data_IF_431853876740
#
_entry.id   IF_431853876740
#
_cell.length_a   1.000
_cell.length_b   1.000
_cell.length_c   1.000
_cell.angle_alpha   90.00
_cell.angle_beta   90.00
_cell.angle_gamma   90.00
#
_symmetry.space_group_name_H-M   'P 1'
#
loop_
_entity.id
_entity.type
_entity.pdbx_description
1 polymer ?
#
# COMPACT_ATOMS: atom_id res chain seq x y z
N UNK A 1 19.12 6.50 4.95
CA UNK A 1 18.38 5.75 5.99
C UNK A 1 18.14 6.34 7.10
N UNK A 2 18.83 6.96 7.89
CA UNK A 2 18.36 8.06 9.40
C UNK A 2 17.01 8.94 8.85
N UNK A 3 16.77 9.94 7.75
CA UNK A 3 16.03 10.43 7.63
C UNK A 3 14.75 9.91 7.05
N UNK A 4 14.86 8.94 6.43
CA UNK A 4 13.63 7.86 6.13
C UNK A 4 13.11 7.69 7.63
N UNK A 5 13.65 7.24 8.67
CA UNK A 5 13.35 7.02 9.70
C UNK A 5 12.52 7.84 10.75
N UNK A 6 13.10 8.89 10.46
CA UNK A 6 12.98 9.60 11.41
C UNK A 6 11.09 10.59 10.36
N UNK A 7 10.88 10.30 9.52
CA UNK A 7 10.18 10.85 8.39
C UNK A 7 9.20 9.50 8.88
N UNK A 8 9.59 8.59 8.92
CA UNK A 8 8.29 7.39 9.34
C UNK A 8 8.16 7.53 10.57
N UNK A 9 8.41 7.24 11.75
CA UNK A 9 8.31 7.62 13.01
C UNK A 9 7.52 8.66 12.99
N UNK A 10 8.09 10.05 12.65
CA UNK A 10 7.02 11.67 12.84
C UNK A 10 5.89 11.06 12.09
N UNK A 11 5.51 10.68 11.07
CA UNK A 11 4.29 10.29 10.29
C UNK A 11 3.61 9.28 11.38
N UNK A 12 4.26 8.24 12.01
CA UNK A 12 3.38 7.15 12.55
C UNK A 12 3.06 7.84 14.18
N UNK A 13 3.81 8.94 14.62
CA UNK A 13 3.32 9.55 15.96
C UNK A 13 1.73 10.78 15.72
N UNK A 14 1.69 11.08 13.97
CA UNK A 14 0.82 12.05 13.83
C UNK A 14 -0.32 11.21 13.43
N UNK A 15 0.06 9.88 12.98
CA UNK A 15 -1.28 9.28 12.46
C UNK A 15 -1.83 8.56 13.98
N UNK A 16 -0.96 8.34 14.77
CA UNK A 16 -1.50 7.56 15.99
C UNK A 16 -2.55 8.42 17.07
N UNK A 17 -1.63 9.32 17.12
CA UNK A 17 -2.56 10.57 17.48
C UNK A 17 -3.77 11.63 16.69
N UNK A 18 -3.75 11.32 15.64
CA UNK A 18 -4.75 11.73 14.84
C UNK A 18 -5.61 10.67 14.62
N UNK A 19 -5.75 9.24 14.54
CA UNK A 19 -6.61 8.38 14.75
C UNK A 19 -7.08 7.66 16.20
N UNK A 20 -6.58 8.72 17.32
CA UNK A 20 -6.85 8.06 18.57
C UNK A 20 -8.39 9.37 18.52
N UNK A 21 -8.88 10.26 17.40
CA UNK A 21 -9.63 11.21 18.19
C UNK A 21 -11.20 10.21 18.02
N UNK A 22 -12.13 10.84 18.52
CA UNK A 22 -13.13 10.33 18.34
C UNK A 22 -14.12 10.62 17.00
N UNK A 23 -14.86 9.35 16.29
CA UNK A 23 -15.70 9.37 15.09
C UNK A 23 -16.84 10.48 15.49
N UNK A 24 -17.16 11.19 14.49
CA UNK A 24 -17.45 11.24 13.33
C UNK A 24 -16.72 11.47 11.97
N UNK A 25 -15.44 11.51 12.20
CA UNK A 25 -14.53 12.65 11.15
C UNK A 25 -13.10 11.61 11.04
N UNK A 26 -13.76 10.14 10.89
CA UNK A 26 -12.67 9.63 10.45
C UNK A 26 -12.43 9.40 9.53
N UNK A 27 -12.92 9.17 8.62
CA UNK A 27 -12.84 9.05 7.04
C UNK A 27 -11.66 10.18 7.02
N UNK A 28 -11.63 11.38 6.81
CA UNK A 28 -11.24 12.79 6.90
C UNK A 28 -9.97 13.24 7.44
N UNK A 29 -9.56 12.40 8.70
CA UNK A 29 -8.67 12.09 9.34
C UNK A 29 -7.75 11.25 8.55
N UNK A 30 -8.32 9.87 8.19
CA UNK A 30 -7.58 9.02 6.94
C UNK A 30 -7.33 9.75 5.59
N UNK A 31 -8.33 10.38 5.29
CA UNK A 31 -7.70 11.07 4.31
C UNK A 31 -6.60 12.28 4.23
N UNK A 32 -6.91 12.88 5.31
CA UNK A 32 -5.56 14.37 5.97
C UNK A 32 -4.36 13.33 5.96
N UNK A 33 -4.31 12.04 6.27
CA UNK A 33 -3.31 11.64 6.55
C UNK A 33 -2.31 11.35 5.60
N UNK A 34 -3.34 10.44 4.64
CA UNK A 34 -2.75 10.03 3.05
C UNK A 34 -1.90 11.36 2.64
N UNK A 35 -2.76 12.25 2.43
CA UNK A 35 -2.88 13.57 1.94
C UNK A 35 -1.09 14.37 2.40
N UNK A 36 -1.21 13.91 3.66
CA UNK A 36 -0.06 14.36 4.79
C UNK A 36 1.32 13.70 3.99
N UNK A 37 1.14 12.56 4.23
CA UNK A 37 2.20 11.28 3.46
C UNK A 37 2.64 12.07 2.25
N UNK A 38 1.55 12.03 1.42
CA UNK A 38 1.95 12.11 -0.09
C UNK A 38 2.48 13.95 -0.21
N UNK A 39 2.32 14.67 0.42
CA UNK A 39 3.02 16.02 0.34
C UNK A 39 4.32 16.02 1.17
N UNK A 40 3.97 15.26 2.56
CA UNK A 40 5.83 15.59 3.22
C UNK A 40 6.80 14.30 2.59
N UNK A 41 6.15 13.13 1.76
CA UNK A 41 7.80 12.60 1.51
C UNK A 41 8.44 13.29 0.21
N UNK A 42 7.75 13.24 -0.59
CA UNK A 42 8.83 14.53 -1.71
C UNK A 42 9.62 15.53 -1.00
N UNK A 43 8.56 16.56 -0.36
CA UNK A 43 8.57 17.66 -0.10
C UNK A 43 10.32 17.72 0.96
N UNK A 44 10.16 16.77 1.74
CA UNK A 44 11.49 16.00 2.76
C UNK A 44 12.19 15.55 1.80
N UNK A 45 12.15 14.54 0.69
CA UNK A 45 13.27 14.00 0.05
C UNK A 45 13.08 15.11 -1.13
N UNK A 46 12.80 16.29 -1.46
CA UNK A 46 13.65 17.52 -1.96
C UNK A 46 14.43 18.29 -1.04
N UNK A 47 13.85 18.70 -0.47
CA UNK A 47 14.61 19.82 0.62
C UNK A 47 16.00 18.73 1.27
N UNK A 48 16.02 17.96 1.55
CA UNK A 48 17.20 17.02 1.87
C UNK A 48 18.14 16.01 0.69
N UNK A 49 17.69 16.55 -0.68
CA UNK A 49 18.54 15.93 -1.78
C UNK A 49 18.27 15.01 -2.15
N UNK A 50 17.45 13.70 -1.40
CA UNK A 50 17.18 12.40 -1.72
C UNK A 50 16.28 12.57 -3.05
N UNK A 51 17.14 12.47 -4.42
CA UNK A 51 16.67 12.25 -5.65
C UNK A 51 15.62 11.14 -5.65
N UNK A 52 16.05 9.99 -4.89
CA UNK A 52 15.45 8.54 -5.78
C UNK A 52 14.19 8.61 -4.45
N UNK A 53 14.21 8.86 -3.68
CA UNK A 53 12.82 9.52 -3.20
C UNK A 53 11.61 9.66 -3.89
N UNK A 54 11.87 11.00 -4.47
CA UNK A 54 10.78 11.62 -5.62
C UNK A 54 10.70 10.58 -6.57
N UNK A 55 11.82 9.61 -7.25
CA UNK A 55 11.81 8.75 -7.78
C UNK A 55 10.59 8.22 -7.48
N UNK A 56 11.07 6.87 -6.41
CA UNK A 56 10.15 5.87 -6.10
C UNK A 56 8.94 6.12 -5.53
N UNK A 57 8.31 7.54 -4.94
CA UNK A 57 7.72 8.23 -4.91
C UNK A 57 6.55 8.34 -5.87
N UNK A 58 7.08 8.98 -6.99
CA UNK A 58 6.47 9.43 -8.26
C UNK A 58 5.84 8.09 -9.05
N UNK A 59 6.49 6.90 -9.03
CA UNK A 59 5.82 5.38 -9.35
C UNK A 59 5.37 5.04 -8.78
N UNK A 60 5.43 4.96 -7.21
CA UNK A 60 4.49 4.32 -5.97
C UNK A 60 2.89 5.34 -6.12
N UNK A 61 2.83 6.31 -6.09
CA UNK A 61 1.34 7.28 -6.34
C UNK A 61 0.88 7.20 -7.28
N UNK A 62 1.05 6.41 -8.68
CA UNK A 62 -0.04 6.09 -9.62
C UNK A 62 -0.11 4.91 -9.34
N UNK A 63 0.89 3.89 -8.66
CA UNK A 63 0.38 2.43 -8.48
C UNK A 63 -0.79 2.34 -7.79
N UNK A 64 -1.02 3.21 -6.52
CA UNK A 64 -1.53 3.08 -5.58
C UNK A 64 -2.86 3.90 -5.72
N UNK A 65 -2.88 4.96 -6.92
CA UNK A 65 -4.25 5.68 -7.13
C UNK A 65 -4.75 3.93 -7.84
N UNK A 66 -4.47 3.15 -8.63
CA UNK A 66 -4.69 2.23 -9.21
C UNK A 66 -5.05 0.97 -8.74
N UNK A 67 -4.57 1.06 -7.07
CA UNK A 67 -5.05 0.00 -6.55
C UNK A 67 -6.35 -0.09 -5.85
N UNK A 68 -7.48 1.22 -6.33
CA UNK A 68 -8.58 1.45 -6.06
C UNK A 68 -9.17 0.38 -7.02
N UNK A 69 -8.56 -0.29 -8.19
CA UNK A 69 -9.45 -1.16 -8.63
C UNK A 69 -9.80 -2.12 -8.09
N UNK A 70 -8.14 -3.27 -7.72
CA UNK A 70 -8.23 -4.35 -7.08
C UNK A 70 -8.81 -4.33 -5.51
N UNK A 71 -9.07 -3.22 -4.96
CA UNK A 71 -10.01 -3.12 -3.76
C UNK A 71 -11.63 -2.91 -3.98
N UNK A 72 -11.79 -2.49 -5.22
CA UNK A 72 -13.29 -2.31 -5.48
C UNK A 72 -13.47 -3.59 -6.05
N UNK A 73 -12.96 -3.98 -6.66
CA UNK A 73 -13.04 -6.13 -6.96
C UNK A 73 -13.41 -7.01 -5.48
N UNK A 74 -12.78 -6.14 -4.60
CA UNK A 74 -12.33 -6.62 -3.42
C UNK A 74 -13.79 -6.94 -2.84
N UNK A 75 -14.19 -6.13 -3.13
CA UNK A 75 -15.74 -5.18 -2.16
C UNK A 75 -16.52 -5.52 -2.97
N UNK A 76 -16.74 -5.02 -3.83
CA UNK A 76 -17.95 -5.21 -4.85
C UNK A 76 -18.14 -6.38 -5.85
N UNK A 77 -16.91 -6.93 -6.23
CA UNK A 77 -17.09 -8.19 -7.04
C UNK A 77 -17.17 -9.38 -6.33
N UNK A 78 -16.22 -9.62 -5.09
CA UNK A 78 -16.23 -10.72 -4.65
C UNK A 78 -17.12 -10.74 -2.99
N UNK A 79 -17.28 -9.29 -2.92
CA UNK A 79 -17.79 -9.08 -1.07
C UNK A 79 -16.90 -9.83 0.09
N UNK A 80 -15.71 -9.98 -0.79
CA UNK A 80 -14.60 -10.46 0.33
C UNK A 80 -13.91 -9.29 1.48
N UNK A 81 -14.49 -8.27 1.34
CA UNK A 81 -13.89 -7.49 2.06
C UNK A 81 -15.05 -6.31 2.32
N UNK A 82 -15.26 -5.42 3.45
CA UNK A 82 -16.22 -4.44 3.52
C UNK A 82 -15.55 -3.25 4.63
N UNK A 83 -15.83 -1.55 3.86
CA UNK A 83 -15.20 -0.51 3.68
C UNK A 83 -16.43 0.17 4.89
N UNK A 84 -16.26 0.34 5.95
CA UNK A 84 -17.32 0.62 6.72
C UNK A 84 -17.37 2.33 6.39
N UNK A 85 -18.93 2.88 6.69
CA UNK A 85 -19.07 4.83 6.62
C UNK A 85 -18.48 4.97 7.92
N UNK A 86 -17.04 6.09 7.63
CA UNK A 86 -16.52 6.46 8.79
C UNK A 86 -16.43 8.10 8.78
N UNK A 87 -17.22 8.68 7.50
CA UNK A 87 -17.37 10.20 7.18
C UNK A 87 -16.37 10.30 6.59
N UNK A 88 -16.37 11.36 5.17
CA UNK A 88 -15.93 11.59 4.33
C UNK A 88 -16.22 11.09 2.71
N UNK A 89 -15.06 11.67 1.86
CA UNK A 89 -15.36 11.37 0.73
C UNK A 89 -14.77 10.18 0.25
N UNK A 90 -15.91 9.26 -0.50
CA UNK A 90 -15.70 8.12 -1.51
C UNK A 90 -15.84 8.38 -2.79
N UNK A 91 -15.22 6.97 -3.67
CA UNK A 91 -15.03 6.14 -4.57
C UNK A 91 -15.58 5.12 -4.79
N UNK A 92 -16.96 5.34 -4.92
CA UNK A 92 -17.28 3.49 -5.35
C UNK A 92 -18.15 2.79 -3.89
N UNK A 93 -17.31 1.79 -3.57
CA UNK A 93 -17.46 1.14 -1.75
C UNK A 93 -16.66 1.78 -0.96
N UNK A 94 -15.35 2.66 -1.39
CA UNK A 94 -14.19 2.80 -1.08
C UNK A 94 -14.24 4.24 -0.25
N UNK A 95 -13.30 4.25 0.49
CA UNK A 95 -13.00 5.42 1.13
C UNK A 95 -11.80 6.25 0.49
N UNK A 96 -11.94 7.64 0.14
CA UNK A 96 -11.11 8.40 -1.10
C UNK A 96 -9.71 8.07 -0.32
N UNK A 97 -9.48 8.31 0.86
CA UNK A 97 -7.84 7.60 1.65
C UNK A 97 -7.88 6.75 0.66
N UNK A 98 -8.38 5.30 0.14
CA UNK A 98 -7.41 4.09 -0.45
C UNK A 98 -6.38 4.63 -1.66
N UNK A 99 -7.24 5.75 -2.16
CA UNK A 99 -6.48 6.04 -3.10
C UNK A 99 -5.23 7.03 -2.50
N UNK A 100 -3.68 6.54 -2.71
CA UNK A 100 -2.69 6.87 -1.86
C UNK A 100 -2.10 6.67 -0.51
N UNK A 101 -2.87 5.61 -0.06
CA UNK A 101 -2.68 4.78 1.26
C UNK A 101 -1.65 3.84 0.86
N UNK A 102 -1.77 3.12 -0.04
CA UNK A 102 -0.63 2.08 -1.24
C UNK A 102 0.65 2.34 -0.66
N UNK A 103 0.91 4.05 -1.23
CA UNK A 103 2.32 4.28 -1.18
C UNK A 103 2.86 4.46 0.13
N UNK A 104 2.11 4.50 1.69
CA UNK A 104 2.98 4.62 2.72
C UNK A 104 4.02 3.08 3.20
N UNK A 105 3.01 2.04 3.08
CA UNK A 105 3.71 0.87 3.36
C UNK A 105 4.74 0.21 1.97
N UNK A 106 4.46 0.62 0.80
CA UNK A 106 5.15 0.27 -0.09
C UNK A 106 6.57 1.04 -0.38
N UNK A 107 6.22 2.09 -0.17
CA UNK A 107 7.58 2.81 -0.10
C UNK A 107 8.42 2.70 0.83
N UNK A 108 8.10 2.65 1.99
CA UNK A 108 9.12 2.08 2.88
C UNK A 108 9.18 0.30 2.86
N UNK A 109 8.88 -0.40 2.52
CA UNK A 109 9.08 -1.69 1.72
C UNK A 109 10.03 -1.53 0.65
N UNK A 110 9.20 -0.90 -0.07
CA UNK A 110 10.93 -0.92 -1.15
C UNK A 110 12.13 -0.32 -0.85
N UNK A 111 12.22 1.05 -0.42
CA UNK A 111 13.08 1.58 -0.01
C UNK A 111 14.15 1.07 1.05
N UNK A 112 13.56 -0.06 2.11
CA UNK A 112 14.71 -1.08 2.61
C UNK A 112 14.72 -2.01 1.93
N UNK A 113 14.05 -2.44 1.24
CA UNK A 113 14.28 -3.84 0.27
C UNK A 113 15.90 -3.12 -0.90
N UNK A 114 15.58 -1.88 -1.58
CA UNK A 114 16.59 -1.93 -2.09
C UNK A 114 17.99 -1.64 -1.14
N UNK A 115 17.92 -0.85 0.17
CA UNK A 115 18.99 -1.06 1.08
C UNK A 115 19.52 -2.23 1.38
N UNK A 116 18.99 -3.47 2.03
CA UNK A 116 19.01 -4.82 2.39
C UNK A 116 19.98 -5.44 1.07
N UNK A 117 19.15 -5.23 -0.03
CA UNK A 117 19.34 -5.94 -1.21
C UNK A 117 20.69 -5.71 -1.82
N UNK A 118 21.50 -4.25 -1.07
CA UNK A 118 22.53 -3.73 -1.10
C UNK A 118 22.99 -3.53 -2.72
N UNK A 119 22.34 -3.12 -3.58
CA UNK A 119 21.99 -3.14 -4.88
C UNK A 119 21.75 -4.46 -5.84
N UNK A 120 21.81 -5.57 -5.16
CA UNK A 120 21.50 -6.84 -5.65
C UNK A 120 19.88 -7.18 -6.33
N UNK A 121 19.75 -7.06 -7.57
CA UNK A 121 18.21 -7.02 -8.02
C UNK A 121 17.27 -8.19 -7.16
N UNK A 122 18.14 -9.40 -6.87
CA UNK A 122 17.35 -10.80 -6.67
C UNK A 122 16.94 -10.34 -5.12
N UNK A 123 17.98 -9.97 -4.63
CA UNK A 123 17.78 -10.11 -2.96
C UNK A 123 17.21 -8.87 -2.81
N UNK A 124 17.04 -7.79 -3.50
CA UNK A 124 16.35 -6.76 -3.14
C UNK A 124 14.80 -6.98 -3.56
N UNK A 125 14.63 -8.29 -4.86
CA UNK A 125 13.03 -8.33 -5.01
C UNK A 125 12.47 -9.32 -3.76
N UNK A 126 13.97 -10.27 -3.32
CA UNK A 126 13.15 -11.22 -1.75
C UNK A 126 13.06 -10.50 -1.08
N UNK A 127 13.27 -9.10 -0.35
CA UNK A 127 13.13 -7.92 0.59
C UNK A 127 12.09 -7.58 0.31
N UNK A 128 11.74 -6.79 -0.72
CA UNK A 128 10.63 -6.43 -0.95
C UNK A 128 9.75 -7.32 -0.97
N UNK A 129 9.56 -8.76 -1.22
CA UNK A 129 8.37 -9.79 -0.87
C UNK A 129 8.28 -9.88 0.46
N UNK A 130 8.97 -10.17 1.48
CA UNK A 130 9.12 -10.15 2.90
C UNK A 130 9.01 -9.02 3.54
N UNK A 131 8.94 -7.82 3.21
CA UNK A 131 8.73 -6.68 3.70
C UNK A 131 7.21 -6.26 3.57
N UNK A 132 7.12 -6.17 1.83
CA UNK A 132 5.69 -5.46 1.63
C UNK A 132 4.27 -6.65 2.36
N UNK A 133 4.75 -7.88 1.93
CA UNK A 133 4.10 -9.37 2.88
C UNK A 133 4.10 -8.75 4.05
N UNK A 134 4.82 -8.69 4.82
CA UNK A 134 4.70 -8.86 6.40
C UNK A 134 4.39 -7.10 7.02
N UNK A 135 4.33 -6.10 6.16
CA UNK A 135 4.05 -4.92 6.60
C UNK A 135 2.09 -4.97 6.00
N UNK A 136 1.78 -5.71 5.32
CA UNK A 136 0.50 -5.56 4.62
C UNK A 136 -0.23 -6.51 5.68
N UNK A 137 0.13 -7.76 5.92
CA UNK A 137 -0.17 -8.62 7.13
C UNK A 137 -0.48 -8.23 7.98
N UNK A 138 0.81 -7.91 8.66
CA UNK A 138 0.58 -6.97 10.06
C UNK A 138 -0.08 -6.01 9.80
N UNK A 139 -0.84 -5.47 9.06
CA UNK A 139 -2.07 -4.40 9.07
C UNK A 139 -3.13 -4.70 9.12
N UNK A 140 -3.58 -6.05 8.30
CA UNK A 140 -4.59 -6.71 8.50
C UNK A 140 -4.47 -7.43 10.04
N UNK A 141 -3.56 -7.70 10.72
CA UNK A 141 -3.58 -8.12 12.02
C UNK A 141 -3.78 -6.90 12.95
N UNK A 142 -3.81 -5.56 12.70
CA UNK A 142 -3.75 -4.87 13.69
C UNK A 142 -4.54 -4.14 13.60
N UNK A 143 -4.93 -3.53 11.99
CA UNK A 143 -5.96 -2.39 11.85
C UNK A 143 -7.54 -2.92 12.23
N UNK A 144 -7.87 -3.92 12.59
CA UNK A 144 -9.13 -4.39 12.89
C UNK A 144 -10.06 -3.72 14.23
N UNK A 145 -8.86 -2.60 14.63
CA UNK A 145 -9.39 -1.87 15.83
C UNK A 145 -9.71 -0.46 15.04
N UNK A 146 -9.25 -0.61 13.97
CA UNK A 146 -10.09 0.70 13.82
C UNK A 146 -10.98 0.38 12.30
N UNK A 147 -11.92 1.12 12.43
CA UNK A 147 -12.65 0.36 11.47
C UNK A 147 -13.05 0.87 9.96
N UNK A 148 -11.72 0.83 9.30
CA UNK A 148 -11.42 0.90 7.91
C UNK A 148 -11.33 0.64 7.05
N UNK A 149 -11.18 -1.22 6.91
CA UNK A 149 -11.60 -2.37 6.48
C UNK A 149 -11.61 -3.38 7.19
N UNK A 150 -12.45 -4.45 7.06
CA UNK A 150 -12.64 -5.77 7.41
C UNK A 150 -12.86 -6.94 6.36
N UNK A 151 -12.04 -7.89 6.51
CA UNK A 151 -12.79 -8.90 5.53
C UNK A 151 -13.83 -9.82 6.21
N UNK A 152 -14.79 -10.12 5.21
CA UNK A 152 -16.03 -10.97 5.39
C UNK A 152 -16.17 -11.79 4.50
N UNK A 153 -16.67 -13.27 5.16
CA UNK A 153 -17.14 -14.47 4.40
C UNK A 153 -16.04 -15.31 4.09
N UNK A 154 -14.88 -14.89 4.52
CA UNK A 154 -13.57 -15.84 4.09
C UNK A 154 -12.83 -16.26 4.96
N UNK A 155 -12.00 -17.62 4.66
CA UNK A 155 -10.69 -17.55 5.77
C UNK A 155 -9.95 -17.13 5.97
N UNK A 156 -9.89 -17.21 7.70
CA UNK A 156 -9.07 -16.20 8.52
C UNK A 156 -8.06 -17.17 8.95
N UNK A 157 -6.95 -16.28 9.69
CA UNK A 157 -6.72 -16.67 10.91
C UNK A 157 -6.57 -15.20 11.63
N UNK A 158 -7.25 -15.28 13.24
CA UNK A 158 -7.74 -14.06 13.07
C UNK A 158 -8.52 -13.02 12.41
N UNK A 159 -8.14 -11.71 12.16
CA UNK A 159 -8.75 -10.88 11.64
C UNK A 159 -7.79 -10.61 9.77
N UNK A 160 -6.55 -11.92 9.81
CA UNK A 160 -6.14 -11.61 8.99
C UNK A 160 -6.71 -12.81 7.45
N UNK A 161 -7.59 -12.57 6.73
CA UNK A 161 -8.08 -13.27 4.96
C UNK A 161 -6.20 -13.70 4.52
N UNK A 162 -7.07 -15.07 4.81
CA UNK A 162 -5.61 -16.07 4.17
C UNK A 162 -5.64 -15.69 2.41
N UNK A 163 -6.49 -15.39 1.53
CA UNK A 163 -6.23 -14.80 0.39
C UNK A 163 -5.44 -14.25 -0.09
N UNK A 164 -5.17 -13.03 0.87
CA UNK A 164 -4.65 -11.90 0.15
C UNK A 164 -3.24 -12.33 0.70
N UNK A 165 -2.70 -13.33 1.52
CA UNK A 165 -1.28 -13.55 2.23
C UNK A 165 -0.01 -13.11 0.74
N UNK A 166 -0.76 -14.56 -0.32
CA UNK A 166 0.19 -14.51 -1.68
C UNK A 166 0.30 -13.37 -2.51
N UNK A 167 -0.61 -12.97 -2.75
CA UNK A 167 -1.30 -11.35 -3.56
C UNK A 167 -0.14 -10.00 -2.75
N UNK A 168 0.04 -9.96 -2.23
CA UNK A 168 0.49 -9.26 -1.66
C UNK A 168 2.84 -8.97 -1.05
N UNK A 169 2.72 -10.35 -0.77
CA UNK A 169 4.22 -10.48 -0.95
C UNK A 169 4.62 -10.30 -2.45
N UNK A 170 3.70 -10.99 -3.43
CA UNK A 170 3.69 -10.56 -4.93
C UNK A 170 3.91 -9.47 -5.41
N UNK A 171 3.14 -8.52 -4.47
CA UNK A 171 2.74 -7.05 -5.07
C UNK A 171 3.86 -6.47 -4.79
N UNK A 172 5.03 -6.87 -3.53
CA UNK A 172 5.92 -5.95 -2.75
C UNK A 172 7.11 -6.61 -4.17
N UNK A 173 7.45 -7.90 -4.47
CA UNK A 173 8.44 -7.92 -5.63
C UNK A 173 8.55 -7.98 -6.89
N UNK A 174 6.93 -7.56 -7.33
CA UNK A 174 6.74 -7.16 -8.98
C UNK A 174 7.31 -5.79 -8.85
N UNK A 175 6.29 -4.82 -7.77
CA UNK A 175 6.45 -3.73 -7.93
C UNK A 175 8.15 -2.99 -7.56
N UNK A 176 9.05 -3.65 -6.90
CA UNK A 176 10.12 -3.70 -6.75
C UNK A 176 10.85 -4.04 -8.01
N UNK A 177 10.53 -5.35 -8.95
CA UNK A 177 10.91 -5.09 -10.29
C UNK A 177 11.13 -4.65 -11.19
N UNK A 178 9.53 -3.74 -11.27
CA UNK A 178 8.91 -2.53 -12.06
C UNK A 178 9.69 -1.60 -12.10
N UNK A 179 9.92 -0.97 -10.56
CA UNK A 179 10.56 0.41 -10.01
C UNK A 179 11.73 0.11 -10.88
N UNK A 180 12.73 -0.93 -10.70
CA UNK A 180 14.19 -0.87 -10.88
C UNK A 180 14.22 -1.00 -12.44
N UNK A 181 13.45 -1.64 -13.12
CA UNK A 181 13.18 -1.35 -14.60
C UNK A 181 13.12 -0.10 -15.07
N UNK A 182 11.93 0.80 -14.69
CA UNK A 182 11.86 2.17 -15.24
C UNK A 182 12.36 3.34 -14.63
N UNK A 183 12.94 3.00 -13.02
CA UNK A 183 13.29 4.55 -12.51
C UNK A 183 13.87 4.94 -13.31
N UNK A 184 14.76 4.83 -14.28
CA UNK A 184 15.46 5.54 -14.75
C UNK A 184 14.78 5.91 -16.64
N UNK A 185 13.85 5.71 -16.62
CA UNK A 185 12.66 5.82 -17.60
C UNK A 185 11.52 7.22 -17.51
N UNK A 186 11.00 7.12 -18.38
CA UNK A 186 9.82 8.28 -18.93
C UNK A 186 9.09 8.38 -17.86
N UNK A 187 8.20 9.14 -17.24
CA UNK A 187 7.24 9.09 -16.48
C UNK A 187 5.80 8.57 -16.98
N UNK A 188 5.78 8.49 -18.48
CA UNK A 188 4.47 7.72 -18.68
C UNK A 188 4.89 6.70 -18.56
N UNK A 189 6.23 5.82 -19.00
CA UNK A 189 6.19 4.56 -18.82
C UNK A 189 6.38 3.73 -17.65
N UNK A 190 6.64 4.54 -16.11
CA UNK A 190 6.29 4.78 -14.92
C UNK A 190 5.27 4.50 -14.78
N UNK A 191 4.33 5.13 -15.24
CA UNK A 191 2.45 5.00 -14.55
C UNK A 191 2.01 4.03 -15.47
N UNK A 192 2.92 3.87 -16.52
CA UNK A 192 2.24 2.25 -17.50
C UNK A 192 2.42 1.09 -16.38
N UNK A 193 3.65 0.90 -16.45
CA UNK A 193 4.73 -0.26 -15.46
C UNK A 193 3.77 -0.70 -13.67
N UNK A 194 3.60 0.98 -13.28
CA UNK A 194 2.55 0.80 -12.13
C UNK A 194 0.98 0.28 -12.45
N UNK A 195 -0.02 0.59 -13.78
CA UNK A 195 -1.07 0.34 -13.99
C UNK A 195 -1.01 -1.70 -14.46
N UNK A 196 0.14 -1.78 -14.59
CA UNK A 196 0.54 -3.86 -15.06
C UNK A 196 0.77 -4.05 -13.78
N UNK A 197 1.42 -3.11 -12.66
CA UNK A 197 1.62 -4.24 -11.52
C UNK A 197 0.29 -4.36 -11.12
N UNK A 198 -0.84 -3.14 -10.67
CA UNK A 198 -2.08 -3.55 -10.17
C UNK A 198 -2.59 -4.24 -10.77
N UNK A 199 -2.83 -4.46 -12.50
CA UNK A 199 -3.71 -5.65 -12.70
C UNK A 199 -3.19 -6.38 -12.72
N UNK A 200 -1.94 -7.08 -12.60
CA UNK A 200 -1.37 -8.27 -12.11
C UNK A 200 -1.60 -8.98 -10.78
N UNK A 201 -1.41 -7.82 -10.03
CA UNK A 201 -2.05 -8.12 -8.03
C UNK A 201 -3.70 -8.21 -8.48
N UNK A 202 -4.26 -7.83 -9.17
CA UNK A 202 -5.63 -8.05 -9.27
C UNK A 202 -6.08 -9.56 -9.71
N UNK A 203 -5.57 -9.94 -10.77
CA UNK A 203 -4.95 -11.29 -11.19
C UNK A 203 -4.73 -12.43 -9.91
N UNK A 204 -3.78 -12.10 -9.37
CA UNK A 204 -3.35 -12.74 -8.11
C UNK A 204 -4.36 -12.86 -7.15
N UNK A 205 -5.07 -11.91 -6.90
CA UNK A 205 -5.54 -11.79 -5.81
C UNK A 205 -6.91 -12.37 -6.18
N UNK A 206 -7.74 -12.72 -7.65
CA UNK A 206 -8.56 -13.25 -7.94
C UNK A 206 -8.32 -15.25 -7.89
N UNK A 207 -6.94 -15.24 -8.41
CA UNK A 207 -6.58 -16.65 -8.65
C UNK A 207 -6.33 -17.06 -7.01
N UNK A 208 -5.91 -16.59 -6.08
CA UNK A 208 -5.62 -16.60 -4.89
C UNK A 208 -6.97 -17.07 -3.82
N UNK A 209 -7.90 -16.04 -4.30
CA UNK A 209 -9.42 -16.56 -3.51
C UNK A 209 -10.16 -17.62 -4.33
N UNK A 210 -9.86 -17.98 -5.47
CA UNK A 210 -10.06 -18.74 -5.98
C UNK A 210 -9.96 -20.63 -5.11
N UNK A 211 -7.99 -20.20 -5.17
CA UNK A 211 -7.50 -21.60 -4.88
C UNK A 211 -7.59 -21.47 -2.97
N UNK A 212 -8.31 -20.26 -2.04
CA UNK A 212 -8.46 -20.66 -0.27
C UNK A 212 -9.70 -20.53 -0.36
N UNK A 213 -10.64 -20.25 -1.16
CA UNK A 213 -12.41 -19.74 -0.27
C UNK A 213 -13.12 -20.40 -1.15
N UNK A 214 -12.67 -20.77 -2.58
CA UNK A 214 -14.10 -21.74 -3.33
C UNK A 214 -13.41 -22.97 -3.55
N UNK A 215 -12.47 -23.50 -3.91
CA UNK A 215 -11.84 -24.71 -4.20
C UNK A 215 -11.49 -25.60 -2.86
#
# INVERSE_FOLDING_TARGET
MRDAVLVHLGFGLVAVAGLALPAPALGWRLLGLVVLYNVALPVVGRVRGHRGWIGLWAFLLPLSLFQVIPDAFLADALGSIDFPDTGGPRIGPLPLAMAGMWTIPLWASLFAADWLGRGDLRRGTVWAAVLAGGVLVASEATLWAVPIWRAVDVAMVGPVALYVILPEVLLGAVAYRAWQRVRDRSRGLQVVAAALVSTLYLGALAASYLLVDVW
#
